data_IF_484453066886
#
_entry.id   IF_484453066886
#
_cell.length_a   1.000
_cell.length_b   1.000
_cell.length_c   1.000
_cell.angle_alpha   90.00
_cell.angle_beta   90.00
_cell.angle_gamma   90.00
#
_symmetry.space_group_name_H-M   'P 1'
#
loop_
_entity.id
_entity.type
_entity.pdbx_description
1 polymer ?
#
# COMPACT_ATOMS: atom_id res chain seq x y z
N UNK A 1 -9.51 18.38 7.67
CA UNK A 1 -9.67 19.37 8.95
C UNK A 1 -7.66 20.54 9.22
N UNK A 2 -6.51 19.57 9.01
CA UNK A 2 -5.25 20.53 9.55
C UNK A 2 -5.72 22.11 9.09
N UNK A 3 -5.53 22.22 8.02
CA UNK A 3 -5.87 23.68 7.28
C UNK A 3 -7.30 24.06 7.80
N UNK A 4 -7.82 23.75 8.67
CA UNK A 4 -8.66 24.76 9.66
C UNK A 4 -7.82 25.12 10.51
N UNK A 5 -7.36 24.52 10.78
CA UNK A 5 -6.34 25.32 12.40
C UNK A 5 -5.13 26.40 12.03
N UNK A 6 -4.68 25.83 10.74
CA UNK A 6 -3.43 26.38 9.86
C UNK A 6 -4.00 26.48 8.17
N UNK A 7 -4.34 27.93 8.08
CA UNK A 7 -4.71 27.58 6.47
C UNK A 7 -3.85 27.39 5.43
N UNK A 8 -2.25 27.80 5.72
CA UNK A 8 -1.01 28.26 4.78
C UNK A 8 -0.22 27.22 5.44
N UNK A 9 -1.06 25.88 5.76
CA UNK A 9 -0.32 24.64 6.16
C UNK A 9 0.15 23.98 4.43
N UNK A 10 1.61 23.30 4.43
CA UNK A 10 1.60 22.50 3.54
C UNK A 10 1.26 21.11 3.74
N UNK A 11 0.72 20.38 2.83
CA UNK A 11 0.30 18.31 3.62
C UNK A 11 0.67 17.92 2.29
N UNK A 12 1.96 17.38 2.49
CA UNK A 12 2.31 16.18 1.90
C UNK A 12 2.02 14.58 2.71
N UNK A 13 1.96 13.95 1.26
CA UNK A 13 1.32 12.77 1.52
C UNK A 13 1.96 11.82 0.79
N UNK A 14 3.03 10.87 1.77
CA UNK A 14 3.84 10.04 0.78
C UNK A 14 2.90 8.44 1.34
N UNK A 15 2.43 8.49 -0.50
CA UNK A 15 1.73 7.59 -1.10
C UNK A 15 1.98 6.22 -1.69
N UNK A 16 3.46 5.98 -1.17
CA UNK A 16 4.19 4.87 -1.64
C UNK A 16 3.51 3.37 -1.12
N UNK A 17 2.56 3.41 0.07
CA UNK A 17 2.17 2.34 0.22
C UNK A 17 0.58 2.35 -0.55
N UNK A 18 0.38 3.31 -0.06
CA UNK A 18 -1.30 3.16 -0.65
C UNK A 18 -1.42 3.35 -1.97
N UNK A 19 -0.79 3.57 -2.68
CA UNK A 19 -0.89 4.09 -4.43
C UNK A 19 -1.60 3.06 -5.11
N UNK A 20 -0.57 1.43 -4.89
CA UNK A 20 -1.27 0.21 -5.52
C UNK A 20 -2.55 -0.24 -4.75
N UNK A 21 -3.44 0.31 -3.97
CA UNK A 21 -4.05 0.11 -3.27
C UNK A 21 -5.72 0.89 -3.49
N UNK A 22 -5.46 2.26 -3.80
CA UNK A 22 -6.41 2.58 -4.36
C UNK A 22 -5.76 4.25 -4.48
N UNK A 23 -7.22 5.16 -4.86
CA UNK A 23 -7.02 6.29 -6.09
C UNK A 23 -6.35 7.61 -4.60
N UNK A 24 -5.94 8.18 -5.15
CA UNK A 24 -4.73 9.51 -4.57
C UNK A 24 -5.27 10.75 -5.55
N UNK A 25 -6.35 11.43 -4.92
CA UNK A 25 -6.79 12.76 -5.48
C UNK A 25 -6.22 13.38 -4.89
N UNK A 26 -5.00 14.23 -5.58
CA UNK A 26 -4.62 14.83 -4.59
C UNK A 26 -5.61 16.65 -5.16
N UNK A 27 -6.37 16.58 -5.52
CA UNK A 27 -7.11 17.78 -5.67
C UNK A 27 -8.12 17.92 -4.53
N UNK A 28 -9.27 16.99 -4.58
CA UNK A 28 -9.78 16.54 -3.44
C UNK A 28 -9.50 16.82 -2.19
N UNK A 29 -8.39 16.24 -1.94
CA UNK A 29 -7.68 16.05 -0.77
C UNK A 29 -7.22 17.61 -0.20
N UNK A 30 -6.84 18.13 -1.45
CA UNK A 30 -6.46 19.33 -1.12
C UNK A 30 -4.46 19.10 -0.42
N UNK A 31 -4.19 18.48 -1.54
CA UNK A 31 -2.72 17.80 -0.72
C UNK A 31 -1.54 19.29 -2.12
N UNK A 32 -0.36 19.03 -1.23
CA UNK A 32 0.31 19.99 -2.20
C UNK A 32 1.70 19.36 -2.50
N UNK A 33 1.67 18.42 -2.44
CA UNK A 33 2.71 16.98 -2.49
C UNK A 33 2.32 15.52 -2.20
N UNK A 34 2.42 14.68 -3.63
CA UNK A 34 2.13 13.11 -3.23
C UNK A 34 3.73 13.10 -4.06
N UNK A 35 4.12 11.59 -2.93
CA UNK A 35 5.15 10.62 -3.55
C UNK A 35 4.61 9.11 -4.05
N UNK A 36 5.12 8.61 -4.88
CA UNK A 36 4.94 7.06 -5.05
C UNK A 36 6.06 6.69 -5.43
N UNK A 37 5.90 4.84 -5.38
CA UNK A 37 6.96 4.51 -5.87
C UNK A 37 6.67 3.22 -6.62
N UNK A 38 7.20 3.02 -8.30
CA UNK A 38 6.18 2.37 -9.00
C UNK A 38 6.93 1.09 -8.60
N UNK A 39 8.08 0.51 -8.04
CA UNK A 39 8.13 -1.17 -8.08
C UNK A 39 7.14 -1.29 -6.84
N UNK A 40 6.46 -0.75 -6.14
CA UNK A 40 5.07 -1.68 -5.56
C UNK A 40 3.81 -1.44 -6.01
N UNK A 41 3.78 -0.70 -7.04
CA UNK A 41 3.05 -1.18 -8.22
C UNK A 41 2.65 -2.13 -9.38
N UNK A 42 3.99 -3.00 -9.13
CA UNK A 42 4.13 -3.99 -10.08
C UNK A 42 5.60 -3.25 -10.81
N UNK A 43 5.74 -2.67 -10.82
CA UNK A 43 7.25 -1.47 -11.35
C UNK A 43 8.53 -2.19 -11.08
N UNK A 44 9.60 -1.82 -11.30
CA UNK A 44 10.82 -1.95 -11.28
C UNK A 44 11.03 -1.21 -10.46
N UNK A 45 12.26 -1.21 -9.38
CA UNK A 45 13.31 -0.50 -8.56
C UNK A 45 13.94 0.88 -9.77
N UNK A 46 13.85 2.01 -9.25
CA UNK A 46 15.01 3.33 -9.36
C UNK A 46 14.51 4.38 -9.93
N UNK A 47 12.88 4.20 -10.05
CA UNK A 47 12.15 5.48 -10.36
C UNK A 47 11.11 5.59 -8.80
N UNK A 48 11.67 6.81 -8.75
CA UNK A 48 10.03 7.52 -7.36
C UNK A 48 9.60 8.99 -8.14
N UNK A 49 8.34 8.65 -8.42
CA UNK A 49 7.10 9.44 -8.71
C UNK A 49 6.94 11.03 -8.09
N UNK A 50 7.20 11.94 -8.16
CA UNK A 50 6.41 12.95 -7.12
C UNK A 50 5.20 13.70 -8.00
N UNK A 51 4.51 14.61 -7.47
CA UNK A 51 3.31 15.67 -7.40
C UNK A 51 3.40 16.40 -6.95
N UNK A 52 3.64 17.72 -7.65
CA UNK A 52 4.11 19.21 -6.32
C UNK A 52 2.77 19.70 -7.38
N UNK A 53 2.22 20.64 -6.80
CA UNK A 53 1.05 21.73 -6.38
C UNK A 53 1.66 23.17 -7.07
N UNK A 54 0.92 23.55 -7.72
CA UNK A 54 1.37 25.21 -7.75
C UNK A 54 2.24 25.88 -6.58
N UNK A 55 1.60 25.71 -5.43
CA UNK A 55 2.45 26.35 -4.25
C UNK A 55 3.36 25.61 -4.15
N UNK A 56 3.55 25.27 -4.30
CA UNK A 56 4.82 24.36 -4.01
C UNK A 56 6.22 24.37 -5.07
N UNK A 57 5.75 23.98 -6.61
CA UNK A 57 6.45 24.06 -7.85
C UNK A 57 7.23 25.44 -7.97
N UNK A 58 6.85 26.61 -6.99
CA UNK A 58 7.33 28.12 -7.49
C UNK A 58 7.97 28.28 -5.80
N UNK A 59 7.76 27.31 -5.18
CA UNK A 59 8.94 27.64 -3.81
C UNK A 59 10.53 27.87 -4.60
N UNK A 60 11.31 28.41 -3.64
CA UNK A 60 12.77 28.22 -3.59
C UNK A 60 13.35 26.75 -3.50
N UNK A 61 14.22 26.33 -4.48
CA UNK A 61 14.81 24.70 -4.15
C UNK A 61 15.96 24.97 -5.17
N UNK A 62 16.77 23.76 -4.69
CA UNK A 62 17.83 23.52 -5.54
C UNK A 62 17.69 23.10 -7.14
N UNK A 63 18.56 23.65 -8.00
CA UNK A 63 17.96 23.38 -9.53
C UNK A 63 19.27 23.56 -10.08
N UNK A 64 19.33 23.28 -11.55
CA UNK A 64 20.25 23.48 -12.39
C UNK A 64 20.46 24.81 -12.79
N UNK A 65 21.74 25.39 -12.76
CA UNK A 65 22.15 26.68 -13.36
C UNK A 65 20.65 26.84 -15.01
N UNK A 66 20.26 27.86 -15.43
CA UNK A 66 19.84 28.07 -16.27
C UNK A 66 18.11 27.44 -16.08
N UNK A 67 17.85 26.11 -15.52
CA UNK A 67 16.60 25.71 -15.50
C UNK A 67 15.37 26.42 -14.50
N UNK A 68 14.12 26.41 -15.29
CA UNK A 68 13.32 27.22 -15.06
C UNK A 68 12.85 26.44 -13.53
N UNK A 69 11.95 27.70 -12.71
CA UNK A 69 11.87 27.40 -11.30
C UNK A 69 10.84 26.68 -10.81
N UNK A 70 10.63 25.68 -11.92
CA UNK A 70 9.29 24.96 -11.79
C UNK A 70 9.85 23.42 -12.11
N UNK A 71 11.20 23.57 -12.59
CA UNK A 71 11.79 22.21 -12.91
C UNK A 71 12.05 22.06 -11.38
N UNK A 72 12.03 20.79 -10.73
CA UNK A 72 12.36 19.72 -9.77
C UNK A 72 13.28 19.18 -10.38
N UNK A 73 13.30 18.07 -11.30
CA UNK A 73 14.21 17.57 -11.87
C UNK A 73 15.89 17.82 -11.85
N UNK A 74 16.91 17.44 -10.95
CA UNK A 74 18.41 17.37 -11.16
C UNK A 74 18.61 16.19 -12.04
N UNK A 75 18.23 15.90 -12.54
CA UNK A 75 18.48 14.86 -13.84
C UNK A 75 17.87 14.14 -14.42
N UNK A 76 17.87 13.49 -15.48
CA UNK A 76 16.97 12.15 -16.46
C UNK A 76 16.79 10.91 -15.59
N UNK A 77 15.75 9.96 -15.78
CA UNK A 77 15.41 9.08 -15.95
C UNK A 77 15.82 7.74 -17.16
N UNK A 78 16.62 6.87 -17.21
CA UNK A 78 16.36 6.08 -18.26
C UNK A 78 15.18 6.18 -18.64
N UNK A 79 15.08 6.02 -20.46
CA UNK A 79 13.89 5.82 -20.75
C UNK A 79 13.14 4.45 -20.53
N UNK A 80 13.35 3.62 -20.43
CA UNK A 80 12.89 2.17 -19.67
C UNK A 80 12.30 2.59 -18.23
N UNK A 81 12.30 3.63 -18.00
CA UNK A 81 11.42 3.69 -16.61
C UNK A 81 10.34 4.41 -16.56
N UNK A 82 10.46 5.30 -17.72
CA UNK A 82 9.41 6.10 -18.32
C UNK A 82 8.13 4.93 -19.10
N UNK A 83 8.52 3.93 -19.91
CA UNK A 83 7.88 2.83 -20.04
C UNK A 83 7.44 2.21 -19.53
N UNK A 84 7.75 1.65 -18.59
CA UNK A 84 7.48 0.99 -16.80
C UNK A 84 6.16 1.56 -16.37
N UNK A 85 6.13 2.87 -16.24
CA UNK A 85 5.17 3.79 -15.93
C UNK A 85 4.47 3.72 -16.40
N UNK A 86 4.72 3.39 -17.62
CA UNK A 86 3.34 3.67 -18.74
C UNK A 86 2.71 2.06 -19.45
N UNK A 87 3.24 1.53 -18.90
CA UNK A 87 2.92 -0.15 -18.60
C UNK A 87 1.71 -0.09 -17.92
N UNK A 88 2.48 0.14 -16.30
CA UNK A 88 1.44 -0.49 -14.86
C UNK A 88 0.44 1.23 -15.04
N UNK A 89 0.14 2.34 -16.24
CA UNK A 89 -0.95 2.95 -16.25
C UNK A 89 -1.80 1.84 -17.55
N UNK A 90 -1.16 1.82 -18.17
CA UNK A 90 -1.98 0.34 -19.60
C UNK A 90 -2.64 -0.46 -18.87
N UNK A 91 -1.90 -0.80 -17.77
CA UNK A 91 -2.46 -1.99 -17.02
C UNK A 91 -3.77 -1.82 -15.90
N UNK A 92 -4.18 -0.41 -15.46
CA UNK A 92 -4.80 0.11 -14.62
C UNK A 92 -6.14 0.42 -16.11
N UNK A 93 -5.99 0.91 -16.71
CA UNK A 93 -6.44 1.39 -17.97
C UNK A 93 -7.27 -0.18 -18.30
N UNK A 94 -6.61 -0.84 -18.61
CA UNK A 94 -7.05 -2.40 -19.42
C UNK A 94 -8.15 -3.01 -18.47
N UNK A 95 -7.96 -3.02 -17.15
CA UNK A 95 -8.95 -3.22 -16.34
C UNK A 95 -9.76 -2.59 -16.04
N UNK A 96 -9.94 -1.06 -16.15
CA UNK A 96 -11.39 -0.52 -16.22
C UNK A 96 -12.10 -0.67 -17.63
N UNK A 97 -11.36 -1.19 -18.29
CA UNK A 97 -12.14 -1.42 -19.98
C UNK A 97 -12.99 -2.11 -19.69
N UNK A 98 -12.69 -3.30 -19.05
CA UNK A 98 -13.48 -4.50 -18.33
C UNK A 98 -15.20 -4.03 -18.26
N UNK A 99 -15.23 -2.56 -17.15
CA UNK A 99 -16.04 -2.07 -16.33
C UNK A 99 -16.97 -1.05 -17.14
N UNK A 100 -16.30 -0.34 -18.03
CA UNK A 100 -16.82 1.05 -18.61
C UNK A 100 -17.13 0.97 -20.20
N UNK A 101 -17.54 1.74 -20.69
CA UNK A 101 -17.33 2.08 -22.19
C UNK A 101 -16.27 3.01 -22.60
N UNK A 102 -15.93 3.64 -22.00
CA UNK A 102 -15.25 4.97 -21.70
C UNK A 102 -14.12 4.75 -22.74
N UNK A 103 -13.78 5.47 -23.73
CA UNK A 103 -12.43 5.82 -24.45
C UNK A 103 -11.71 6.51 -23.49
N UNK A 104 -12.20 7.51 -22.48
CA UNK A 104 -11.21 8.30 -21.39
C UNK A 104 -10.11 7.60 -20.71
N UNK A 105 -8.79 7.77 -20.59
CA UNK A 105 -8.01 7.12 -19.94
C UNK A 105 -8.04 7.48 -18.60
N UNK A 106 -8.51 8.73 -18.45
CA UNK A 106 -8.66 8.81 -16.99
C UNK A 106 -9.31 8.11 -16.42
N UNK A 107 -10.83 8.10 -16.93
CA UNK A 107 -12.27 7.23 -16.66
C UNK A 107 -11.76 5.82 -16.46
N UNK A 108 -11.07 5.63 -18.03
CA UNK A 108 -10.45 3.67 -17.40
C UNK A 108 -9.63 3.92 -16.44
N UNK A 109 -8.42 4.71 -15.73
CA UNK A 109 -7.93 4.08 -14.92
C UNK A 109 -8.64 4.02 -13.74
N UNK A 110 -9.33 5.58 -13.33
CA UNK A 110 -10.18 5.51 -12.19
C UNK A 110 -11.36 4.61 -11.95
N UNK A 111 -11.76 4.10 -12.93
CA UNK A 111 -13.12 2.80 -12.85
C UNK A 111 -11.78 1.41 -12.54
N UNK A 112 -10.49 0.73 -13.17
CA UNK A 112 -9.30 -0.17 -12.82
C UNK A 112 -9.01 0.22 -11.16
N UNK A 113 -8.48 2.05 -11.07
CA UNK A 113 -8.67 1.40 -9.68
C UNK A 113 -9.66 1.19 -8.42
N UNK A 114 -10.63 1.84 -8.82
CA UNK A 114 -11.80 1.46 -8.39
C UNK A 114 -11.95 -0.23 -8.09
N UNK A 115 -11.64 -0.99 -8.89
CA UNK A 115 -12.14 -2.48 -9.08
C UNK A 115 -11.19 -3.33 -8.55
N UNK A 116 -9.48 -2.53 -8.77
CA UNK A 116 -8.66 -3.18 -7.55
C UNK A 116 -8.98 -2.79 -6.15
N UNK A 117 -9.31 -1.76 -5.63
CA UNK A 117 -9.78 -1.39 -4.15
C UNK A 117 -10.61 -2.44 -3.75
N UNK A 118 -11.76 -2.46 -4.56
CA UNK A 118 -13.61 -3.06 -3.99
C UNK A 118 -12.13 -4.78 -4.31
N UNK A 119 -12.22 -5.66 -4.86
CA UNK A 119 -11.36 -6.49 -5.10
C UNK A 119 -10.76 -6.90 -3.53
N UNK A 120 -9.39 -5.66 -3.63
CA UNK A 120 -8.42 -6.05 -2.31
C UNK A 120 -9.28 -6.04 -1.04
N UNK A 121 -10.37 -4.98 -0.84
CA UNK A 121 -11.41 -5.04 0.27
C UNK A 121 -12.10 -6.37 0.85
N UNK A 122 -12.47 -7.59 -0.48
CA UNK A 122 -13.30 -8.31 -0.19
C UNK A 122 -12.02 -9.19 -0.11
N UNK A 123 -10.84 -9.25 -0.50
CA UNK A 123 -9.61 -10.53 -0.03
C UNK A 123 -9.56 -9.80 1.81
N UNK A 124 -9.44 -8.60 1.80
CA UNK A 124 -9.08 -8.13 3.49
C UNK A 124 -10.81 -8.76 4.48
N UNK A 125 -11.84 -8.92 3.67
CA UNK A 125 -12.81 -9.41 4.41
C UNK A 125 -12.46 -11.14 4.73
N UNK A 126 -12.08 -11.49 3.54
CA UNK A 126 -11.92 -13.00 4.02
C UNK A 126 -10.78 -12.91 4.63
N UNK A 127 -9.69 -12.94 4.51
CA UNK A 127 -8.48 -12.69 5.39
C UNK A 127 -9.20 -12.18 7.25
N UNK A 128 -9.44 -11.42 7.08
CA UNK A 128 -10.07 -11.32 8.57
C UNK A 128 -11.00 -11.94 9.44
N UNK A 129 -12.32 -12.33 8.57
CA UNK A 129 -13.17 -13.33 9.14
C UNK A 129 -13.51 -14.76 8.59
N UNK A 130 -12.81 -14.86 7.32
CA UNK A 130 -12.54 -16.42 6.69
C UNK A 130 -13.84 -16.61 6.06
N UNK A 131 -14.67 -17.92 6.48
CA UNK A 131 -15.24 -18.81 5.41
C UNK A 131 -15.80 -19.82 6.35
N UNK A 132 -16.62 -20.34 5.78
CA UNK A 132 -17.52 -21.42 6.16
C UNK A 132 -16.78 -22.65 6.37
N UNK A 133 -15.38 -22.35 5.79
CA UNK A 133 -14.67 -23.61 5.56
C UNK A 133 -13.25 -23.27 6.58
N UNK A 134 -12.88 -22.40 6.50
CA UNK A 134 -11.91 -21.46 6.73
C UNK A 134 -12.08 -20.32 8.16
N UNK A 135 -11.22 -20.63 9.04
CA UNK A 135 -11.24 -19.39 10.44
C UNK A 135 -10.25 -18.53 9.77
N UNK A 136 -11.04 -17.15 9.71
CA UNK A 136 -10.26 -15.68 9.62
C UNK A 136 -9.50 -15.62 10.88
N UNK A 137 -8.04 -14.65 10.63
CA UNK A 137 -7.56 -14.40 11.49
C UNK A 137 -7.60 -13.60 12.63
N UNK A 138 -9.17 -13.37 13.06
CA UNK A 138 -10.12 -12.81 14.29
C UNK A 138 -10.37 -14.07 15.05
N UNK A 139 -10.11 -15.05 14.24
CA UNK A 139 -10.85 -16.36 14.86
C UNK A 139 -9.79 -17.49 14.80
N UNK A 140 -8.36 -17.33 14.56
CA UNK A 140 -7.43 -18.29 14.67
C UNK A 140 -7.39 -17.91 16.49
N UNK A 141 -7.16 -19.01 17.06
CA UNK A 141 -6.65 -19.23 18.22
C UNK A 141 -5.14 -18.96 18.45
N UNK A 142 -4.51 -18.14 19.36
CA UNK A 142 -3.43 -17.58 19.32
C UNK A 142 -2.87 -17.09 18.41
N UNK A 143 -3.44 -16.19 17.39
CA UNK A 143 -3.38 -15.36 16.33
C UNK A 143 -3.81 -13.75 16.82
N UNK A 144 -3.54 -12.10 16.77
CA UNK A 144 -4.04 -11.58 17.48
C UNK A 144 -3.72 -10.54 16.67
N UNK A 145 -5.13 -9.73 15.59
CA UNK A 145 -4.79 -8.63 14.79
C UNK A 145 -4.24 -7.47 15.43
N UNK A 146 -2.89 -6.65 15.45
CA UNK A 146 -2.27 -5.91 16.07
C UNK A 146 -2.96 -4.58 16.15
N UNK A 147 -3.95 -3.91 15.01
CA UNK A 147 -4.74 -2.96 14.43
C UNK A 147 -6.02 -3.49 14.22
N UNK A 148 -7.20 -3.22 14.65
CA UNK A 148 -8.48 -3.61 13.96
C UNK A 148 -8.96 -2.79 13.78
N UNK A 149 -9.71 -2.53 12.52
CA UNK A 149 -10.02 -1.31 12.22
C UNK A 149 -11.73 -1.46 11.30
N UNK A 150 -12.91 -1.67 12.41
CA UNK A 150 -13.95 -2.05 12.10
C UNK A 150 -14.38 -1.45 10.28
N UNK A 151 -14.26 -0.38 10.41
CA UNK A 151 -14.60 0.15 8.60
C UNK A 151 -13.62 -0.21 7.79
N UNK A 152 -13.13 -1.21 7.28
CA UNK A 152 -12.44 -1.40 5.97
C UNK A 152 -12.51 -0.85 4.47
N UNK A 153 -12.78 0.45 4.18
CA UNK A 153 -13.06 1.23 3.80
C UNK A 153 -11.98 2.39 3.93
N UNK A 154 -11.36 2.27 5.47
CA UNK A 154 -10.44 3.27 5.79
C UNK A 154 -8.91 2.33 5.86
N UNK A 155 -8.69 1.28 5.20
CA UNK A 155 -7.63 0.74 5.38
C UNK A 155 -7.19 0.19 4.27
N UNK A 156 -6.17 0.03 3.80
CA UNK A 156 -5.73 -0.98 2.40
C UNK A 156 -5.33 -2.14 3.22
N UNK A 157 -5.28 -3.31 1.81
CA UNK A 157 -4.59 -4.68 2.16
C UNK A 157 -3.67 -5.20 2.68
N UNK A 158 -3.07 -4.14 3.81
CA UNK A 158 -2.22 -5.08 4.74
C UNK A 158 -2.63 -4.94 6.18
N UNK A 159 -2.26 -6.49 7.02
CA UNK A 159 -2.91 -6.46 8.23
C UNK A 159 -1.39 -7.01 8.94
N UNK A 160 -1.20 -5.93 10.13
CA UNK A 160 -0.11 -6.73 10.95
C UNK A 160 -0.77 -7.76 11.99
N UNK A 161 -0.48 -8.69 12.66
CA UNK A 161 -0.80 -9.29 13.17
C UNK A 161 0.56 -9.98 14.16
N UNK A 162 0.08 -10.62 15.46
CA UNK A 162 1.14 -11.57 16.47
C UNK A 162 0.66 -12.64 16.92
N UNK A 163 1.54 -13.27 17.37
CA UNK A 163 1.31 -14.73 17.85
C UNK A 163 1.43 -14.71 19.27
N UNK A 164 0.68 -15.38 20.04
CA UNK A 164 0.32 -15.60 21.79
C UNK A 164 1.95 -16.57 22.21
N UNK A 165 2.61 -17.75 21.34
CA UNK A 165 3.65 -18.00 21.75
C UNK A 165 4.83 -17.67 21.00
N UNK A 166 4.69 -17.45 19.87
CA UNK A 166 5.91 -16.77 18.85
C UNK A 166 6.44 -15.47 18.48
N UNK A 167 7.89 -15.23 18.65
CA UNK A 167 8.45 -13.92 18.30
C UNK A 167 7.86 -13.77 16.67
N UNK A 168 7.92 -12.35 16.16
CA UNK A 168 7.52 -12.40 14.87
C UNK A 168 8.61 -12.92 13.98
N UNK A 169 9.41 -13.00 14.26
CA UNK A 169 10.62 -13.55 13.60
C UNK A 169 10.44 -14.86 13.62
N UNK A 170 10.46 -15.60 14.43
CA UNK A 170 9.81 -17.18 14.66
C UNK A 170 8.66 -17.60 14.16
N UNK A 171 8.18 -16.69 13.85
CA UNK A 171 6.89 -16.85 12.75
C UNK A 171 6.98 -16.88 11.50
N UNK A 172 7.65 -15.35 11.18
CA UNK A 172 8.15 -15.18 9.85
C UNK A 172 9.07 -16.41 9.26
N UNK A 173 9.66 -17.20 10.07
CA UNK A 173 10.57 -18.45 9.59
C UNK A 173 9.65 -19.72 9.32
N UNK A 174 9.32 -19.56 10.30
CA UNK A 174 8.12 -20.58 10.20
C UNK A 174 6.57 -20.71 8.56
N UNK A 175 6.04 -19.28 8.73
CA UNK A 175 5.84 -19.00 7.35
C UNK A 175 6.85 -19.35 6.24
N UNK A 176 8.32 -18.86 6.17
CA UNK A 176 9.53 -19.31 5.16
C UNK A 176 8.94 -20.85 4.91
N UNK A 177 9.17 -21.24 6.03
CA UNK A 177 9.53 -23.14 5.65
C UNK A 177 8.00 -23.59 5.14
N UNK A 178 7.05 -22.90 5.08
CA UNK A 178 5.44 -23.10 4.33
C UNK A 178 5.84 -22.84 3.05
N UNK A 179 6.71 -21.90 2.67
CA UNK A 179 6.21 -21.35 1.06
C UNK A 179 5.81 -20.26 1.11
N UNK A 180 5.30 -19.07 2.68
CA UNK A 180 5.00 -18.14 2.39
C UNK A 180 5.69 -17.31 2.79
N UNK A 181 5.56 -16.38 2.28
CA UNK A 181 6.77 -14.84 2.10
C UNK A 181 6.06 -14.09 3.01
N UNK A 182 6.12 -13.54 4.15
CA UNK A 182 5.84 -12.26 5.19
C UNK A 182 7.15 -11.65 5.60
N UNK A 183 6.80 -10.43 6.17
CA UNK A 183 7.99 -9.60 7.10
C UNK A 183 7.40 -9.18 8.09
N UNK A 184 8.48 -9.35 8.77
CA UNK A 184 8.33 -9.01 10.22
C UNK A 184 8.58 -7.09 10.55
N UNK A 185 8.09 -6.34 11.56
CA UNK A 185 8.72 -5.59 11.57
C UNK A 185 9.29 -5.64 13.56
N UNK A 186 9.77 -4.77 14.07
CA UNK A 186 10.66 -4.71 15.01
C UNK A 186 10.75 -3.32 15.54
N UNK A 187 10.83 -3.33 16.90
CA UNK A 187 10.87 -1.94 17.69
C UNK A 187 12.83 -1.67 17.46
N UNK A 188 13.83 -2.88 17.37
CA UNK A 188 15.05 -3.16 17.00
C UNK A 188 15.37 -2.19 15.47
N UNK A 189 14.53 -2.48 14.63
CA UNK A 189 14.39 -1.59 13.29
C UNK A 189 14.14 -0.25 13.00
N UNK A 190 15.05 0.55 13.02
CA UNK A 190 15.44 2.03 12.64
C UNK A 190 14.15 2.79 12.04
N UNK A 191 13.82 1.83 10.84
CA UNK A 191 12.38 2.08 10.37
C UNK A 191 11.08 1.86 10.58
N UNK A 192 10.97 0.73 11.81
CA UNK A 192 9.66 0.31 12.42
C UNK A 192 9.72 1.08 13.33
N UNK A 193 10.33 1.53 14.62
CA UNK A 193 10.94 1.02 15.74
C UNK A 193 9.36 2.12 16.58
N UNK A 194 9.07 3.25 15.88
CA UNK A 194 7.96 3.87 15.82
C UNK A 194 6.64 3.36 15.67
N UNK A 195 6.30 2.94 14.55
CA UNK A 195 5.13 2.33 14.62
C UNK A 195 4.61 1.07 15.16
N UNK A 196 5.69 0.12 15.35
CA UNK A 196 5.68 -1.00 16.75
C UNK A 196 5.64 -0.67 17.85
N UNK A 197 6.06 0.20 18.35
CA UNK A 197 6.15 1.25 19.68
C UNK A 197 4.40 1.63 20.06
N UNK A 198 4.09 2.38 18.40
CA UNK A 198 2.87 3.05 19.00
C UNK A 198 1.60 1.94 18.79
N UNK A 199 1.69 1.05 18.56
CA UNK A 199 0.72 -0.11 19.16
C UNK A 199 1.04 -1.15 19.97
N UNK A 200 2.01 -0.37 20.53
CA UNK A 200 2.42 -1.41 22.61
C UNK A 200 2.55 -2.99 21.92
N UNK A 201 3.40 -3.16 20.73
CA UNK A 201 4.19 -4.26 20.34
C UNK A 201 5.60 -3.66 20.21
N UNK A 202 6.44 -5.09 20.40
CA UNK A 202 7.85 -5.32 20.17
C UNK A 202 8.38 -5.51 18.92
N UNK A 203 7.47 -6.48 18.26
CA UNK A 203 6.94 -7.00 16.89
C UNK A 203 5.71 -7.20 16.32
N UNK A 204 5.55 -7.44 15.01
CA UNK A 204 4.35 -8.04 13.99
C UNK A 204 5.18 -8.79 12.96
N UNK A 205 4.08 -9.71 12.50
CA UNK A 205 4.15 -9.89 11.49
C UNK A 205 3.31 -9.24 10.28
N UNK A 206 3.73 -8.64 9.19
CA UNK A 206 3.48 -7.78 8.26
C UNK A 206 2.71 -8.93 7.11
N UNK A 207 1.13 -9.14 6.83
CA UNK A 207 0.42 -9.61 6.00
C UNK A 207 0.29 -8.35 4.66
N UNK A 208 0.46 -8.54 3.85
CA UNK A 208 0.12 -7.54 2.58
C UNK A 208 -0.29 -8.19 1.19
N UNK A 209 -0.88 -8.92 1.04
CA UNK A 209 -1.51 -9.16 -0.78
C UNK A 209 -1.59 -8.25 -1.44
N UNK A 210 -2.08 -8.49 -2.80
CA UNK A 210 -2.33 -7.45 -3.61
C UNK A 210 -3.78 -8.23 -4.47
N UNK A 211 -3.96 -7.08 -5.20
CA UNK A 211 -5.46 -7.39 -6.45
C UNK A 211 -4.77 -8.41 -6.79
N UNK A 212 -3.91 -9.49 -7.18
CA UNK A 212 -3.57 -10.09 -8.03
C UNK A 212 -3.65 -11.92 -7.33
N UNK A 213 -3.48 -11.66 -6.13
CA UNK A 213 -4.26 -12.85 -4.79
C UNK A 213 -5.89 -13.34 -5.64
N UNK A 214 -5.89 -14.54 -5.01
CA UNK A 214 -7.54 -15.26 -4.96
C UNK A 214 -7.87 -15.44 -4.12
N UNK A 215 -8.89 -15.72 -3.86
CA UNK A 215 -9.56 -16.30 -1.89
C UNK A 215 -8.71 -17.42 -2.12
N UNK A 216 -8.63 -18.27 -2.83
CA UNK A 216 -7.84 -19.80 -2.54
C UNK A 216 -6.07 -19.54 -2.06
N UNK A 217 -5.87 -18.06 -2.55
CA UNK A 217 -4.31 -17.68 -1.58
C UNK A 217 -4.48 -17.57 -0.15
N UNK A 218 -5.87 -16.79 -0.06
CA UNK A 218 -6.15 -16.63 0.84
C UNK A 218 -6.42 -17.11 2.09
N UNK A 219 -7.18 -18.16 1.66
CA UNK A 219 -7.49 -19.67 2.50
C UNK A 219 -6.06 -20.39 2.77
N UNK A 220 -5.38 -20.78 1.76
CA UNK A 220 -4.30 -21.00 2.17
C UNK A 220 -3.61 -20.58 3.06
N UNK A 221 -3.36 -19.41 2.84
CA UNK A 221 -2.54 -18.26 3.63
C UNK A 221 -3.03 -18.48 5.47
N UNK A 222 -4.73 -19.07 5.29
CA UNK A 222 -5.28 -18.69 6.85
C UNK A 222 -5.24 -20.18 7.50
N UNK A 223 -4.97 -21.28 6.55
CA UNK A 223 -4.39 -22.54 7.21
C UNK A 223 -3.37 -22.74 7.64
N UNK A 224 -2.49 -22.37 7.04
CA UNK A 224 -0.44 -22.66 7.48
C UNK A 224 -0.77 -21.41 8.52
N UNK A 225 -1.47 -20.30 8.67
CA UNK A 225 -1.59 -19.43 10.19
C UNK A 225 -1.72 -19.97 11.16
N UNK A 226 -2.98 -20.79 11.20
CA UNK A 226 -3.53 -21.93 11.70
C UNK A 226 -2.78 -23.01 12.51
N UNK A 227 -2.10 -23.62 11.47
CA UNK A 227 -1.03 -24.77 11.63
C UNK A 227 0.39 -23.80 12.91
N UNK A 228 0.72 -22.66 12.58
CA UNK A 228 1.71 -22.16 13.10
C UNK A 228 1.37 -21.76 14.29
N UNK A 229 -0.02 -21.70 14.40
CA UNK A 229 0.20 -20.74 16.13
C UNK A 229 -0.43 -21.98 17.02
N UNK A 230 -0.64 -23.26 16.48
CA UNK A 230 -0.70 -24.79 17.36
C UNK A 230 0.77 -24.43 18.39
#
# INVERSE_FOLDING_TARGET
EARKIKPDLFIICDSVQHTPHGLTDMKAWGLDCVNFAPYKFGGARGLGVGWLSDRVMNLPHRKLIREKQSNWEMGGCAPGMYAMLSAIFNYVCWIGEHFTNSQDRRTLYVEGMNRIMLHERALLYRLLHGSDEVKGLLDIEGVNVAVEMPDLTQRDLIVPIVFDKLTCEQASRAYERAGVVVHERTDASLYSARQVNSINQHGIVRISPLHCHTYEDIDEFLKITAEIAK
#
